data_IF_949279064428
#
_entry.id   IF_949279064428
#
_cell.length_a   1.000
_cell.length_b   1.000
_cell.length_c   1.000
_cell.angle_alpha   90.00
_cell.angle_beta   90.00
_cell.angle_gamma   90.00
#
_symmetry.space_group_name_H-M   'P 1'
#
loop_
_entity.id
_entity.type
_entity.pdbx_description
1 polymer ?
#
# COMPACT_ATOMS: atom_id res chain seq x y z
N UNK A 1 -10.82 -18.52 -56.25
CA UNK A 1 -9.38 -18.95 -55.73
C UNK A 1 -8.93 -18.20 -55.00
N UNK A 2 -8.60 -19.34 -54.09
CA UNK A 2 -8.09 -19.00 -52.52
C UNK A 2 -6.88 -18.48 -52.26
N UNK A 3 -6.09 -17.49 -51.95
CA UNK A 3 -4.76 -17.40 -51.20
C UNK A 3 -4.99 -16.66 -49.80
N UNK A 4 -4.38 -17.86 -49.18
CA UNK A 4 -3.81 -18.04 -47.58
C UNK A 4 -2.52 -17.40 -47.74
N UNK A 5 -2.62 -16.32 -46.93
CA UNK A 5 -1.22 -16.16 -46.43
C UNK A 5 -1.27 -15.92 -44.59
N UNK A 6 0.22 -17.35 -44.67
CA UNK A 6 0.08 -17.73 -43.47
C UNK A 6 0.87 -16.05 -42.27
N UNK A 7 0.74 -16.16 -41.19
CA UNK A 7 1.62 -15.33 -40.72
C UNK A 7 2.23 -16.26 -39.54
N UNK A 8 3.74 -16.31 -39.68
CA UNK A 8 4.91 -17.07 -39.06
C UNK A 8 5.01 -16.27 -37.72
N UNK A 9 4.85 -16.81 -36.54
CA UNK A 9 5.30 -15.95 -35.58
C UNK A 9 6.91 -15.93 -34.92
N UNK A 10 7.67 -14.73 -34.78
CA UNK A 10 8.41 -15.62 -34.33
C UNK A 10 8.78 -15.03 -32.73
N UNK A 11 8.89 -15.92 -32.22
CA UNK A 11 8.83 -15.91 -31.02
C UNK A 11 10.39 -15.20 -30.25
N UNK A 12 10.90 -13.86 -30.02
CA UNK A 12 11.75 -13.25 -29.55
C UNK A 12 11.80 -13.29 -27.77
N UNK A 13 12.39 -14.03 -27.36
CA UNK A 13 12.47 -13.30 -25.53
C UNK A 13 12.59 -12.27 -24.91
N UNK A 14 12.07 -12.00 -23.86
CA UNK A 14 12.27 -10.87 -22.88
C UNK A 14 11.24 -10.28 -22.59
N UNK A 15 10.35 -10.36 -21.57
CA UNK A 15 8.76 -10.12 -20.97
C UNK A 15 9.07 -8.77 -20.65
N UNK A 16 8.67 -7.66 -21.29
CA UNK A 16 8.01 -6.77 -20.66
C UNK A 16 6.54 -6.37 -21.00
N UNK A 17 5.79 -6.58 -20.41
CA UNK A 17 4.24 -5.77 -20.64
C UNK A 17 4.07 -4.76 -20.39
N UNK A 18 3.73 -4.21 -21.21
CA UNK A 18 2.85 -2.82 -21.60
C UNK A 18 1.87 -2.84 -21.04
N UNK A 19 1.93 -2.35 -19.79
CA UNK A 19 0.12 -1.86 -18.81
C UNK A 19 -0.12 -0.64 -19.17
N UNK A 20 -1.28 -0.65 -20.48
CA UNK A 20 -2.44 0.43 -20.80
C UNK A 20 -2.73 1.02 -19.78
N UNK A 21 -2.76 2.67 -19.37
CA UNK A 21 -3.63 2.53 -18.01
C UNK A 21 -4.31 4.32 -18.90
N UNK A 22 -5.42 4.58 -19.46
CA UNK A 22 -5.77 5.45 -20.17
C UNK A 22 -5.11 5.55 -21.21
N UNK A 23 -4.71 6.81 -22.08
CA UNK A 23 -3.68 7.17 -23.31
C UNK A 23 -2.10 6.91 -22.71
N UNK A 24 -1.67 6.56 -21.64
CA UNK A 24 -0.60 6.95 -21.06
C UNK A 24 0.02 4.90 -21.53
N UNK A 25 1.40 4.79 -22.41
CA UNK A 25 2.19 3.63 -22.21
C UNK A 25 2.86 3.67 -21.01
N UNK A 26 3.15 3.04 -19.75
CA UNK A 26 3.69 3.18 -18.65
C UNK A 26 4.75 1.90 -19.18
N UNK A 27 6.25 2.13 -19.47
CA UNK A 27 6.95 1.21 -19.17
C UNK A 27 6.88 0.89 -17.83
N UNK A 28 6.36 -0.20 -17.35
CA UNK A 28 6.85 -1.01 -16.08
C UNK A 28 8.62 -0.96 -15.98
N UNK A 29 8.98 -0.24 -15.14
CA UNK A 29 10.32 0.30 -15.07
C UNK A 29 10.26 -0.11 -13.66
N UNK A 30 11.82 -0.42 -12.71
CA UNK A 30 11.77 -0.75 -11.83
C UNK A 30 12.61 0.06 -11.32
N UNK A 31 13.02 0.24 -10.00
CA UNK A 31 13.98 1.52 -9.71
C UNK A 31 14.38 0.16 -8.37
N UNK A 32 15.59 0.02 -8.42
CA UNK A 32 16.54 -0.61 -7.65
C UNK A 32 17.25 -0.18 -6.79
N UNK A 33 16.76 -0.11 -5.49
CA UNK A 33 18.00 -0.07 -4.45
C UNK A 33 17.91 -0.74 -3.77
N UNK A 34 19.40 -0.50 -2.70
CA UNK A 34 20.06 -1.10 -1.88
C UNK A 34 20.98 -0.30 -0.45
N UNK A 35 20.60 -1.08 0.53
CA UNK A 35 21.40 -0.49 1.80
C UNK A 35 22.57 -1.42 1.65
N UNK A 36 24.16 -0.85 1.68
CA UNK A 36 25.02 -1.76 2.45
C UNK A 36 24.61 -2.10 3.79
N UNK A 37 24.37 -0.74 4.66
CA UNK A 37 24.45 -1.22 6.27
C UNK A 37 23.62 -2.26 6.45
N UNK A 38 22.46 -2.36 6.23
CA UNK A 38 21.76 -3.69 6.57
C UNK A 38 21.86 -4.90 4.96
N UNK A 39 22.40 -4.54 4.01
CA UNK A 39 22.35 -5.45 3.30
C UNK A 39 20.90 -6.10 2.21
N UNK A 40 20.10 -5.10 2.39
CA UNK A 40 18.69 -5.21 1.83
C UNK A 40 19.04 -4.83 0.40
N UNK A 41 18.17 -4.87 -0.31
CA UNK A 41 17.51 -5.02 -1.61
C UNK A 41 16.03 -4.64 -1.90
N UNK A 42 15.63 -3.56 -2.70
CA UNK A 42 14.55 -3.31 -2.97
C UNK A 42 14.56 -2.99 -4.42
N UNK A 43 13.47 -3.85 -4.83
CA UNK A 43 12.97 -3.15 -6.71
C UNK A 43 11.44 -3.14 -6.59
N UNK A 44 11.45 -1.75 -6.42
CA UNK A 44 10.44 -0.52 -6.53
C UNK A 44 9.27 -0.08 -7.86
N UNK A 45 8.86 -1.08 -8.21
CA UNK A 45 8.00 -0.74 -9.44
C UNK A 45 7.47 0.45 -9.68
N UNK A 46 7.57 1.82 -10.98
CA UNK A 46 7.20 2.22 -10.91
C UNK A 46 5.58 2.72 -11.56
N UNK A 47 4.79 3.45 -10.65
CA UNK A 47 3.74 3.15 -10.97
C UNK A 47 2.90 4.08 -11.80
N UNK A 48 3.64 5.22 -12.17
CA UNK A 48 3.20 6.55 -13.25
C UNK A 48 4.63 7.28 -12.94
N UNK A 49 4.71 7.85 -14.07
CA UNK A 49 5.91 9.01 -14.37
C UNK A 49 5.70 9.79 -15.55
N UNK A 50 5.65 10.84 -15.07
CA UNK A 50 5.60 12.19 -16.52
C UNK A 50 6.92 13.32 -16.16
N UNK A 51 6.56 14.68 -16.68
CA UNK A 51 7.92 15.57 -15.97
C UNK A 51 7.89 15.75 -14.25
N UNK A 52 6.87 16.28 -13.62
CA UNK A 52 6.50 16.60 -12.70
C UNK A 52 6.47 15.79 -11.56
N UNK A 53 6.04 14.16 -11.66
CA UNK A 53 5.64 13.75 -10.69
C UNK A 53 6.37 12.11 -11.20
N UNK A 54 6.66 11.29 -9.82
CA UNK A 54 7.20 9.85 -9.99
C UNK A 54 6.39 9.37 -8.74
N UNK A 55 5.54 8.51 -9.20
CA UNK A 55 4.52 7.40 -7.98
C UNK A 55 5.54 6.03 -8.29
N UNK A 56 5.33 5.33 -7.09
CA UNK A 56 6.46 4.52 -6.85
C UNK A 56 4.80 3.20 -6.30
N UNK A 57 5.04 1.84 -6.64
CA UNK A 57 4.89 0.92 -5.47
C UNK A 57 5.58 0.71 -4.51
N UNK A 58 5.48 1.59 -3.67
CA UNK A 58 6.42 1.47 -1.87
C UNK A 58 6.26 -0.04 -1.23
N UNK A 59 7.59 -0.76 -1.05
CA UNK A 59 7.07 -2.12 -0.52
C UNK A 59 7.11 -1.92 0.97
N UNK A 60 5.68 -2.89 1.41
CA UNK A 60 6.10 -3.32 2.93
C UNK A 60 7.45 -3.22 3.54
N UNK A 61 7.86 -3.00 4.78
CA UNK A 61 8.97 -3.17 5.48
C UNK A 61 10.06 -2.14 4.88
N UNK A 62 9.98 -1.09 4.25
CA UNK A 62 10.87 -0.34 4.16
C UNK A 62 10.10 1.47 4.44
N UNK A 63 10.63 2.52 5.14
CA UNK A 63 10.15 3.65 6.10
C UNK A 63 10.03 4.20 4.55
N UNK A 64 9.14 5.45 4.64
CA UNK A 64 9.52 6.21 3.85
C UNK A 64 10.29 7.51 4.01
N UNK A 65 10.44 7.91 4.97
CA UNK A 65 11.49 8.58 5.61
C UNK A 65 12.16 8.44 6.62
N UNK A 66 12.94 9.15 7.14
CA UNK A 66 14.08 8.87 7.95
C UNK A 66 13.18 8.63 9.90
N UNK A 67 13.27 7.78 9.97
CA UNK A 67 13.11 7.08 11.95
C UNK A 67 13.89 8.16 12.58
N UNK A 68 13.02 8.44 13.29
CA UNK A 68 13.15 9.95 14.44
C UNK A 68 14.17 9.28 15.75
N UNK A 69 13.44 7.67 15.80
CA UNK A 69 14.62 7.23 17.04
C UNK A 69 15.94 6.17 16.24
N UNK A 70 15.75 6.03 15.24
CA UNK A 70 16.98 5.21 14.54
C UNK A 70 17.34 5.72 13.32
N UNK A 71 17.97 6.98 12.81
CA UNK A 71 18.66 7.64 11.62
C UNK A 71 19.00 7.04 10.94
N UNK A 72 19.85 5.91 11.21
CA UNK A 72 20.65 4.70 10.35
C UNK A 72 19.64 3.55 9.61
N UNK A 73 18.88 3.60 10.27
CA UNK A 73 17.48 2.53 9.47
C UNK A 73 17.15 2.79 8.01
N UNK A 74 17.17 1.81 6.75
CA UNK A 74 16.72 2.66 5.73
C UNK A 74 15.54 2.99 5.50
N UNK A 75 15.56 3.82 4.60
CA UNK A 75 14.38 4.73 4.35
C UNK A 75 14.21 4.97 2.64
N UNK A 76 13.10 5.25 1.93
CA UNK A 76 13.01 5.42 0.32
C UNK A 76 13.54 6.68 -0.03
N UNK A 77 13.58 7.29 0.96
CA UNK A 77 13.44 8.81 -0.04
C UNK A 77 15.82 8.62 0.88
N UNK A 78 16.12 8.36 1.76
CA UNK A 78 17.59 8.52 1.84
C UNK A 78 18.39 7.50 0.79
N UNK A 79 17.60 6.44 0.18
CA UNK A 79 18.21 5.60 -0.86
C UNK A 79 18.07 6.05 -2.14
N UNK A 80 16.74 6.73 -2.20
CA UNK A 80 16.74 7.66 -3.73
C UNK A 80 17.64 8.75 -3.66
N UNK A 81 17.80 9.17 -2.92
CA UNK A 81 18.99 10.32 -2.90
C UNK A 81 20.12 10.02 -3.31
N UNK A 82 20.62 8.78 -1.73
CA UNK A 82 21.86 8.37 -2.45
C UNK A 82 21.84 7.96 -3.96
N UNK A 83 20.61 7.21 -4.57
CA UNK A 83 20.85 6.89 -5.99
C UNK A 83 21.24 8.19 -6.69
N UNK A 84 21.06 9.22 -6.36
CA UNK A 84 20.57 10.28 -7.48
C UNK A 84 21.94 10.86 -7.20
N UNK A 85 22.55 10.80 -5.96
CA UNK A 85 23.72 11.12 -5.71
C UNK A 85 24.87 10.32 -6.79
N UNK A 86 24.54 9.27 -6.53
CA UNK A 86 25.77 8.20 -6.86
C UNK A 86 25.31 7.99 -8.42
N UNK A 87 24.55 9.19 -9.39
CA UNK A 87 23.75 8.97 -10.57
C UNK A 87 24.09 7.43 -10.85
N UNK A 88 22.85 6.65 -10.01
CA UNK A 88 22.75 5.48 -10.99
C UNK A 88 22.08 5.13 -12.26
N UNK A 89 22.02 4.39 -12.44
CA UNK A 89 21.47 4.20 -14.41
C UNK A 89 19.92 4.52 -14.01
N UNK A 90 19.14 4.45 -13.18
CA UNK A 90 17.78 4.28 -13.24
C UNK A 90 17.65 6.04 -13.09
N UNK A 91 18.49 6.58 -12.25
CA UNK A 91 18.46 7.97 -12.36
C UNK A 91 18.81 9.07 -12.94
N UNK A 92 19.96 8.32 -13.80
CA UNK A 92 20.29 8.94 -15.56
C UNK A 92 19.54 9.39 -16.07
N UNK A 93 18.62 7.84 -16.66
CA UNK A 93 17.95 7.47 -17.65
C UNK A 93 16.57 8.95 -17.18
N UNK A 94 16.51 9.63 -16.02
CA UNK A 94 15.56 9.96 -16.18
C UNK A 94 15.79 11.90 -15.68
N UNK A 95 16.88 11.87 -15.81
CA UNK A 95 17.23 13.38 -15.73
C UNK A 95 17.08 13.50 -14.42
N UNK A 96 17.21 13.13 -13.12
CA UNK A 96 16.44 13.47 -11.64
C UNK A 96 17.86 13.47 -11.36
N UNK A 97 17.83 14.97 -10.63
CA UNK A 97 18.56 15.91 -9.39
C UNK A 97 17.67 16.32 -8.67
N UNK A 98 16.55 15.74 -8.39
CA UNK A 98 15.73 16.43 -7.16
C UNK A 98 14.12 15.15 -7.35
N UNK A 99 14.24 14.72 -5.98
CA UNK A 99 12.90 13.48 -5.64
C UNK A 99 12.58 14.21 -4.19
N UNK A 100 11.26 14.55 -3.75
CA UNK A 100 10.79 14.33 -2.56
C UNK A 100 9.44 13.76 -2.28
N UNK A 101 9.13 12.95 -1.44
CA UNK A 101 7.81 12.57 -0.94
C UNK A 101 7.23 14.28 -0.78
N UNK A 102 5.66 13.59 -1.27
CA UNK A 102 4.58 14.72 -1.00
C UNK A 102 3.71 14.07 -0.01
N UNK A 103 3.40 13.19 0.75
CA UNK A 103 3.08 12.05 1.80
C UNK A 103 3.61 11.25 1.75
N UNK A 104 3.28 10.43 3.16
CA UNK A 104 3.52 9.06 3.42
C UNK A 104 3.23 8.11 3.86
N UNK A 105 3.67 7.04 3.80
CA UNK A 105 3.16 5.34 3.78
C UNK A 105 4.42 4.96 5.22
N UNK A 106 3.58 4.46 6.00
CA UNK A 106 4.08 3.98 7.82
C UNK A 106 5.21 2.64 7.22
N UNK A 107 5.76 2.17 7.62
CA UNK A 107 6.73 0.93 7.51
C UNK A 107 6.15 -0.34 6.71
N UNK A 108 5.42 -0.64 7.77
CA UNK A 108 4.73 -2.11 6.63
C UNK A 108 3.81 -1.89 6.09
N UNK A 109 2.84 -0.32 5.92
CA UNK A 109 2.22 0.02 4.53
C UNK A 109 2.73 -0.31 3.32
N UNK A 110 2.27 -0.73 2.23
CA UNK A 110 2.55 -0.72 0.58
C UNK A 110 1.28 0.13 -0.04
N UNK A 111 2.05 0.09 -1.18
CA UNK A 111 1.13 0.94 -2.36
C UNK A 111 1.90 2.36 -2.76
N UNK A 112 0.77 3.36 -3.21
CA UNK A 112 0.92 4.15 -4.20
C UNK A 112 1.92 5.07 -3.30
N UNK A 113 2.83 5.20 -3.64
CA UNK A 113 3.82 6.87 -3.31
C UNK A 113 4.42 7.80 -3.71
N UNK A 114 4.00 9.15 -3.94
CA UNK A 114 3.98 10.17 -5.04
C UNK A 114 5.26 11.05 -4.38
N UNK A 115 6.04 11.36 -5.23
CA UNK A 115 7.16 11.90 -5.36
C UNK A 115 6.99 13.22 -6.12
N UNK A 116 7.32 14.03 -5.89
CA UNK A 116 7.61 15.75 -6.82
C UNK A 116 8.75 15.47 -7.65
N UNK A 117 9.21 15.83 -8.62
CA UNK A 117 10.52 16.24 -8.70
C UNK A 117 11.15 17.36 -9.07
N UNK A 118 10.32 18.04 -8.49
CA UNK A 118 11.15 19.45 -8.22
C UNK A 118 10.76 20.16 -7.15
N UNK A 119 10.79 21.19 -6.44
CA UNK A 119 10.23 21.88 -5.41
C UNK A 119 9.07 22.35 -5.52
N UNK A 120 9.24 23.51 -6.51
CA UNK A 120 7.83 24.21 -6.82
C UNK A 120 6.35 22.88 -6.86
N UNK A 121 6.97 22.57 -7.33
CA UNK A 121 5.82 21.13 -7.15
C UNK A 121 5.77 20.54 -6.21
N UNK A 122 6.69 20.25 -5.04
CA UNK A 122 6.40 19.73 -4.02
C UNK A 122 5.39 20.39 -3.05
N UNK A 123 5.58 22.32 -3.51
CA UNK A 123 4.86 22.97 -2.68
C UNK A 123 3.43 22.97 -3.63
N UNK A 124 3.09 22.72 -4.56
CA UNK A 124 1.88 22.27 -5.21
C UNK A 124 1.06 21.07 -4.49
N UNK A 125 1.81 19.97 -4.20
CA UNK A 125 1.43 18.80 -4.00
C UNK A 125 0.85 19.03 -2.21
N UNK A 126 1.77 19.78 -1.36
CA UNK A 126 1.95 19.81 -0.28
C UNK A 126 0.64 20.84 0.19
N UNK A 127 0.27 21.78 -0.66
CA UNK A 127 -1.03 22.36 -0.63
C UNK A 127 -2.11 21.16 -0.51
N UNK A 128 -2.09 20.66 -1.76
CA UNK A 128 -3.34 19.41 -1.96
C UNK A 128 -3.28 19.00 -0.73
N UNK A 129 -2.49 17.96 -0.45
CA UNK A 129 -2.58 17.32 0.77
C UNK A 129 -2.86 18.03 2.16
N UNK A 130 -2.71 18.84 2.38
CA UNK A 130 -2.41 20.06 3.49
C UNK A 130 -4.40 20.06 3.31
N UNK A 131 -4.92 20.72 2.18
CA UNK A 131 -6.32 21.09 2.18
C UNK A 131 -7.23 19.63 2.11
N UNK A 132 -6.24 18.16 2.14
CA UNK A 132 -7.12 17.35 2.13
C UNK A 132 -7.86 17.02 0.98
N UNK A 133 -7.89 17.40 -0.25
CA UNK A 133 -8.58 17.05 -1.40
C UNK A 133 -7.85 15.67 -2.01
N UNK A 134 -6.90 15.17 -1.59
CA UNK A 134 -6.56 13.73 -2.38
C UNK A 134 -7.05 12.59 -1.99
N UNK A 135 -7.57 12.32 -2.63
CA UNK A 135 -8.76 11.29 -2.42
C UNK A 135 -7.42 9.46 -2.26
N UNK A 136 -7.49 9.10 -1.11
CA UNK A 136 -6.71 7.81 -1.01
C UNK A 136 -7.18 7.14 -0.47
N UNK A 137 -7.48 5.93 -1.16
CA UNK A 137 -8.03 4.63 -1.48
C UNK A 137 -7.21 3.34 -0.70
N UNK A 138 -7.59 2.72 0.21
CA UNK A 138 -6.97 1.73 0.85
C UNK A 138 -7.02 0.58 0.82
N UNK A 139 -6.76 -0.65 0.82
CA UNK A 139 -7.34 -2.13 0.84
C UNK A 139 -6.62 -2.31 2.63
N UNK A 140 -7.95 -2.85 3.53
CA UNK A 140 -7.37 -3.76 4.69
C UNK A 140 -8.24 -4.81 4.61
N UNK A 141 -7.08 -5.55 5.48
CA UNK A 141 -7.39 -7.32 6.01
C UNK A 141 -7.77 -7.24 7.32
N UNK A 142 -9.41 -7.11 7.80
CA UNK A 142 -9.80 -7.25 8.73
C UNK A 142 -9.99 -8.35 10.04
N UNK A 143 -9.62 -8.77 11.15
CA UNK A 143 -10.02 -9.45 11.87
C UNK A 143 -11.41 -9.27 12.10
N UNK A 144 -12.59 -10.20 12.51
CA UNK A 144 -14.30 -9.84 12.52
C UNK A 144 -14.68 -9.28 11.87
N UNK A 145 -15.69 -8.95 11.91
CA UNK A 145 -17.00 -8.57 10.93
C UNK A 145 -17.37 -7.22 11.71
N UNK A 146 -17.59 -6.33 10.70
CA UNK A 146 -18.30 -4.78 10.71
C UNK A 146 -19.76 -5.05 10.78
N UNK A 147 -20.54 -4.45 11.67
CA UNK A 147 -21.85 -4.43 12.22
C UNK A 147 -22.67 -3.67 10.87
N UNK A 148 -22.07 -2.74 10.88
CA UNK A 148 -22.69 -1.73 9.58
C UNK A 148 -21.89 -1.70 8.26
N UNK A 149 -22.66 -1.20 7.16
CA UNK A 149 -21.65 -1.52 5.59
C UNK A 149 -22.67 -0.59 4.96
N UNK A 150 -21.91 0.97 4.69
CA UNK A 150 -20.72 1.62 5.04
C UNK A 150 -20.69 1.93 6.45
N UNK A 151 -19.37 2.41 6.85
CA UNK A 151 -19.69 2.60 8.18
C UNK A 151 -18.28 3.90 8.08
N UNK A 152 -18.61 4.92 9.56
CA UNK A 152 -17.61 6.00 9.32
C UNK A 152 -16.30 5.97 10.62
N UNK A 153 -15.63 6.14 10.78
CA UNK A 153 -14.86 6.24 12.12
C UNK A 153 -14.48 8.07 12.42
N UNK A 154 -15.13 8.90 13.27
CA UNK A 154 -14.54 10.03 13.63
C UNK A 154 -14.16 9.76 15.01
N UNK A 155 -12.55 10.03 14.95
CA UNK A 155 -12.05 9.15 16.50
C UNK A 155 -11.07 10.39 16.23
N UNK A 156 -10.96 11.21 17.42
CA UNK A 156 -9.92 12.07 17.82
C UNK A 156 -8.18 11.04 17.61
N UNK A 157 -6.96 11.04 17.22
CA UNK A 157 -5.72 10.49 17.63
C UNK A 157 -5.02 11.07 18.28
N UNK A 158 -4.35 11.03 18.87
CA UNK A 158 -2.78 11.22 19.87
C UNK A 158 -2.08 10.18 19.95
N UNK A 159 -0.73 10.23 20.27
CA UNK A 159 0.47 9.03 20.43
C UNK A 159 -0.15 8.77 21.75
N UNK A 160 -0.30 7.22 22.02
CA UNK A 160 0.02 6.37 22.81
C UNK A 160 0.87 6.51 23.60
N UNK A 161 0.63 7.28 25.16
CA UNK A 161 1.49 7.55 26.12
C UNK A 161 2.75 6.42 26.84
N UNK A 162 2.01 4.90 26.42
CA UNK A 162 3.02 4.30 27.10
C UNK A 162 4.02 3.32 25.92
N UNK A 163 2.83 2.91 24.67
CA UNK A 163 3.16 1.99 23.59
C UNK A 163 4.12 2.87 22.70
N UNK A 164 5.11 3.17 22.49
CA UNK A 164 6.10 4.29 21.77
C UNK A 164 5.75 3.95 20.12
N UNK A 165 5.75 4.87 19.24
CA UNK A 165 5.00 4.60 18.39
C UNK A 165 3.92 4.14 17.75
N UNK A 166 3.17 4.26 18.63
CA UNK A 166 1.76 3.97 18.06
C UNK A 166 0.67 4.87 18.45
N UNK A 167 -0.24 5.23 18.20
CA UNK A 167 -1.72 6.00 18.22
C UNK A 167 -2.28 5.45 19.04
N UNK A 168 -3.41 6.19 19.81
CA UNK A 168 -4.47 5.97 20.53
C UNK A 168 -5.79 6.98 19.90
N UNK A 169 -7.24 6.23 20.58
CA UNK A 169 -8.16 7.14 20.10
C UNK A 169 -8.27 8.11 21.37
N UNK A 170 -8.58 9.50 21.21
CA UNK A 170 -8.39 10.60 22.53
C UNK A 170 -9.00 11.58 22.13
N UNK A 171 -10.65 11.43 22.69
CA UNK A 171 -11.63 12.46 22.06
C UNK A 171 -11.21 13.74 23.24
N UNK A 172 -10.61 13.91 24.37
CA UNK A 172 -9.83 15.52 24.30
C UNK A 172 -8.88 15.65 24.30
N UNK A 173 -7.55 15.41 24.19
CA UNK A 173 -6.25 15.12 23.31
C UNK A 173 -5.73 15.47 21.96
N UNK A 174 -6.66 14.77 21.46
CA UNK A 174 -6.34 14.28 19.89
C UNK A 174 -6.39 15.06 19.20
N UNK A 175 -5.66 15.15 17.81
CA UNK A 175 -6.27 15.62 16.63
C UNK A 175 -7.18 14.85 15.82
N UNK A 176 -8.13 15.94 15.19
CA UNK A 176 -9.38 15.13 14.39
C UNK A 176 -9.00 14.28 13.30
N UNK A 177 -8.99 13.23 13.10
CA UNK A 177 -9.29 11.98 12.27
C UNK A 177 -10.78 11.18 11.69
N UNK A 178 -10.45 11.33 10.92
CA UNK A 178 -12.09 10.58 10.06
C UNK A 178 -11.45 9.87 8.98
N UNK A 179 -12.24 8.53 9.08
CA UNK A 179 -12.16 7.17 7.86
C UNK A 179 -13.07 7.02 7.80
N UNK A 180 -13.29 6.68 6.18
CA UNK A 180 -15.34 5.78 5.70
C UNK A 180 -14.30 4.51 5.47
N UNK A 181 -15.20 3.38 6.02
CA UNK A 181 -14.65 2.20 5.11
C UNK A 181 -16.08 1.54 4.71
N UNK A 182 -15.70 0.42 3.74
CA UNK A 182 -17.11 -0.30 2.60
C UNK A 182 -16.70 -1.44 2.72
N UNK A 183 -17.13 -2.39 3.40
CA UNK A 183 -17.01 -3.87 2.60
C UNK A 183 -16.50 -4.20 1.15
N UNK A 184 -15.67 -4.86 1.27
CA UNK A 184 -15.64 -5.48 0.30
C UNK A 184 -15.75 -6.73 -0.13
N UNK A 185 -15.21 -7.67 0.68
CA UNK A 185 -15.83 -8.76 0.47
C UNK A 185 -15.36 -9.47 2.25
N UNK A 186 -16.76 -10.60 2.23
CA UNK A 186 -16.69 -11.22 3.84
C UNK A 186 -16.22 -12.33 3.62
N UNK A 187 -15.46 -13.09 4.93
CA UNK A 187 -14.92 -14.31 5.35
C UNK A 187 -15.19 -14.78 6.59
N UNK A 188 -15.50 -15.66 6.85
CA UNK A 188 -15.63 -16.47 8.38
C UNK A 188 -14.42 -16.06 9.01
N UNK A 189 -14.76 -14.91 10.12
CA UNK A 189 -13.77 -14.54 11.10
C UNK A 189 -13.06 -13.17 10.39
N UNK A 190 -12.94 -12.80 8.69
CA UNK A 190 -12.33 -11.84 8.20
C UNK A 190 -13.37 -11.35 7.33
N UNK A 191 -12.70 -9.78 7.38
CA UNK A 191 -13.47 -8.77 6.37
C UNK A 191 -12.43 -8.04 5.45
N UNK A 192 -12.44 -7.72 4.60
CA UNK A 192 -11.98 -7.39 3.32
C UNK A 192 -11.94 -5.71 3.60
N UNK A 193 -11.60 -4.46 3.75
CA UNK A 193 -12.44 -3.04 4.05
C UNK A 193 -12.08 -2.72 2.53
N UNK A 194 -12.55 -1.59 1.73
CA UNK A 194 -12.20 -0.42 1.36
C UNK A 194 -11.92 0.32 2.44
N UNK A 195 -11.07 1.22 2.62
CA UNK A 195 -10.65 2.43 3.67
C UNK A 195 -10.09 3.73 3.06
N UNK A 196 -11.35 4.65 2.73
CA UNK A 196 -11.08 5.71 2.33
C UNK A 196 -10.43 7.12 3.89
N UNK A 197 -9.02 7.03 4.39
CA UNK A 197 -9.07 8.51 5.50
C UNK A 197 -9.27 9.89 4.33
N UNK A 198 -10.22 10.59 5.68
CA UNK A 198 -10.08 11.97 4.86
C UNK A 198 -9.63 12.75 5.73
N UNK A 199 -8.30 12.65 6.38
CA UNK A 199 -7.52 13.12 6.98
C UNK A 199 -6.34 12.13 6.90
N UNK A 200 -4.68 12.54 7.13
CA UNK A 200 -3.58 11.92 6.95
C UNK A 200 -2.84 11.87 8.60
N UNK A 201 -3.54 11.04 9.57
CA UNK A 201 -3.08 10.90 10.84
C UNK A 201 -1.87 9.83 10.49
N UNK A 202 -0.78 10.04 11.37
CA UNK A 202 -0.12 8.74 11.50
C UNK A 202 -1.01 7.03 12.16
N UNK A 203 -0.53 6.06 11.75
CA UNK A 203 -1.59 4.80 11.79
C UNK A 203 -3.10 5.38 11.71
N UNK A 204 -3.51 5.95 11.38
CA UNK A 204 -5.12 6.42 11.65
C UNK A 204 -5.63 5.21 11.15
N UNK A 205 -5.79 4.17 9.88
CA UNK A 205 -6.69 3.42 9.44
C UNK A 205 -6.43 2.15 10.54
N UNK A 206 -5.25 1.72 11.33
CA UNK A 206 -5.08 1.21 11.80
C UNK A 206 -5.46 1.21 13.40
N UNK A 207 -5.21 2.93 13.77
CA UNK A 207 -5.82 2.89 14.83
C UNK A 207 -7.24 3.28 14.83
N UNK A 208 -8.24 3.15 14.06
CA UNK A 208 -9.34 3.46 13.63
C UNK A 208 -10.54 2.30 14.04
N UNK A 209 -9.45 0.94 12.86
CA UNK A 209 -9.55 -0.51 12.66
C UNK A 209 -9.81 -1.16 14.35
N UNK A 210 -8.69 -0.90 14.88
CA UNK A 210 -8.33 -1.09 16.07
C UNK A 210 -9.53 -0.82 16.98
N UNK A 211 -9.87 0.90 17.21
CA UNK A 211 -11.14 1.03 18.00
C UNK A 211 -12.43 0.44 17.54
N UNK A 212 -12.66 -0.24 16.09
CA UNK A 212 -13.83 -0.34 16.02
C UNK A 212 -13.95 -2.46 16.42
N UNK A 213 -12.76 -2.80 16.80
CA UNK A 213 -13.02 -4.04 17.07
C UNK A 213 -12.18 -4.96 16.12
N UNK A 214 -11.91 -4.15 15.07
CA UNK A 214 -11.71 -4.84 14.00
C UNK A 214 -10.14 -4.77 13.13
N UNK A 215 -8.85 -5.23 14.27
CA UNK A 215 -7.52 -4.90 13.67
C UNK A 215 -7.37 -5.81 12.36
N UNK A 216 -6.59 -4.89 11.96
CA UNK A 216 -6.02 -5.07 10.85
C UNK A 216 -5.36 -6.78 10.99
N UNK A 217 -5.30 -7.83 10.44
CA UNK A 217 -4.23 -8.91 10.07
C UNK A 217 -3.12 -8.32 10.07
N UNK A 218 -1.98 -8.98 10.73
CA UNK A 218 -0.60 -9.06 10.93
C UNK A 218 -0.34 -7.68 11.43
N UNK A 219 -1.40 -7.12 12.34
CA UNK A 219 -1.18 -5.63 12.93
C UNK A 219 -0.45 -5.94 14.90
N UNK A 220 0.28 -6.54 14.55
CA UNK A 220 0.81 -6.45 16.25
C UNK A 220 0.40 -5.97 16.74
N UNK A 221 0.90 -4.50 16.57
CA UNK A 221 1.18 -3.17 17.55
C UNK A 221 -0.27 -2.99 17.64
N UNK A 222 -1.20 -3.02 17.01
CA UNK A 222 -2.89 -2.98 17.08
C UNK A 222 -3.47 -4.06 17.94
N UNK A 223 -3.01 -5.42 17.95
CA UNK A 223 -3.76 -5.98 18.35
C UNK A 223 -4.26 -7.28 17.28
N UNK A 224 -3.66 -7.26 15.64
CA UNK A 224 -3.97 -7.96 14.76
C UNK A 224 -2.89 -9.31 14.69
N UNK A 225 -3.29 -10.07 14.22
CA UNK A 225 -2.82 -11.59 14.25
C UNK A 225 -2.38 -12.05 12.89
N UNK A 226 -1.55 -12.63 12.93
CA UNK A 226 -0.92 -13.29 11.25
C UNK A 226 -2.16 -14.09 10.54
N UNK A 227 -2.09 -14.08 9.70
CA UNK A 227 -3.38 -15.15 8.68
C UNK A 227 -2.15 -16.18 8.40
N UNK A 228 -2.86 -17.66 9.14
CA UNK A 228 -2.34 -18.49 8.90
C UNK A 228 -2.78 -20.27 7.97
N UNK A 229 -2.69 -20.51 7.41
CA UNK A 229 -2.99 -21.73 6.34
C UNK A 229 -3.78 -22.75 7.33
N UNK A 230 -3.00 -23.37 8.38
CA UNK A 230 -3.78 -24.31 9.43
C UNK A 230 -4.88 -23.52 9.97
N UNK A 231 -5.32 -22.29 9.96
CA UNK A 231 -6.61 -21.46 10.67
C UNK A 231 -7.16 -21.83 9.84
N UNK A 232 -7.45 -21.68 8.34
CA UNK A 232 -8.51 -21.66 7.08
C UNK A 232 -8.44 -23.14 7.19
N UNK A 233 -7.62 -24.37 6.69
CA UNK A 233 -7.41 -25.68 6.01
C UNK A 233 -7.71 -25.97 7.21
N UNK A 234 -8.99 -27.31 7.57
CA UNK A 234 -8.79 -27.98 8.67
C UNK A 234 -7.63 -29.51 8.89
N UNK A 235 -7.77 -29.68 7.60
CA UNK A 235 -6.16 -30.76 7.33
C UNK A 235 -5.48 -30.13 7.12
N UNK A 236 -4.90 -29.17 7.39
CA UNK A 236 -3.53 -28.74 6.96
C UNK A 236 -2.74 -29.58 7.76
N UNK A 237 -1.46 -30.47 7.17
CA UNK A 237 -0.76 -31.17 7.94
C UNK A 237 0.69 -30.64 6.85
N UNK A 238 2.14 -30.15 7.75
CA UNK A 238 3.55 -29.47 7.32
C UNK A 238 4.00 -31.09 7.33
N UNK A 239 4.79 -30.57 6.30
CA UNK A 239 5.68 -32.04 6.44
C UNK A 239 6.69 -32.62 7.02
N UNK A 240 6.88 -33.10 7.44
CA UNK A 240 8.31 -32.96 8.41
C UNK A 240 9.12 -32.50 8.35
N UNK A 241 9.08 -31.78 9.47
CA UNK A 241 10.38 -30.85 9.58
C UNK A 241 10.52 -29.55 9.18
N UNK A 242 9.10 -29.24 8.20
CA UNK A 242 8.91 -27.79 7.82
C UNK A 242 8.12 -27.04 8.97
N UNK A 243 8.35 -25.81 9.15
CA UNK A 243 7.59 -24.78 10.21
C UNK A 243 6.59 -23.92 9.03
N UNK A 244 5.43 -23.81 9.61
CA UNK A 244 4.54 -23.08 8.40
C UNK A 244 4.73 -21.73 8.88
N UNK A 245 4.83 -20.67 7.45
CA UNK A 245 5.00 -19.51 7.52
C UNK A 245 3.33 -19.05 7.53
N UNK A 246 3.04 -17.88 8.00
CA UNK A 246 1.75 -17.38 7.89
C UNK A 246 1.19 -16.55 6.52
N UNK A 247 0.52 -16.91 5.37
CA UNK A 247 0.07 -16.27 4.38
C UNK A 247 0.21 -14.95 4.48
N UNK A 248 -0.19 -13.97 5.67
CA UNK A 248 0.34 -12.49 5.60
C UNK A 248 0.62 -12.32 7.03
N UNK A 249 2.20 -12.37 7.28
CA UNK A 249 2.64 -12.29 8.52
C UNK A 249 3.00 -10.64 8.87
N UNK A 250 2.40 -9.79 8.09
CA UNK A 250 2.90 -8.12 8.24
C UNK A 250 1.48 -7.27 8.48
N UNK A 251 1.26 -6.17 8.26
CA UNK A 251 0.23 -5.39 8.54
C UNK A 251 -0.26 -5.93 7.11
N UNK A 252 -1.67 -6.01 6.87
CA UNK A 252 -2.24 -6.51 5.67
C UNK A 252 -3.03 -5.04 5.45
N UNK A 253 -2.44 -4.08 4.84
CA UNK A 253 -2.62 -2.55 4.36
C UNK A 253 -1.78 -2.46 3.13
N UNK A 254 -2.69 -2.08 2.65
CA UNK A 254 -2.41 -1.21 1.52
C UNK A 254 -2.78 0.28 0.65
N UNK A 255 -1.73 0.97 -0.05
CA UNK A 255 -2.59 1.52 -0.01
C UNK A 255 -2.57 2.02 -1.75
N UNK A 256 -3.84 0.98 -2.56
CA UNK A 256 -3.80 0.49 -3.72
C UNK A 256 -4.35 1.48 -4.76
N UNK A 257 -4.74 3.01 -4.51
CA UNK A 257 -5.12 3.94 -5.06
C UNK A 257 -5.28 5.32 -4.55
N UNK A 258 -4.62 6.40 -5.33
CA UNK A 258 -4.00 7.56 -5.09
C UNK A 258 -4.99 8.88 -6.25
N UNK A 259 -6.29 9.49 -5.90
CA UNK A 259 -6.89 10.28 -6.77
C UNK A 259 -6.17 11.90 -6.41
N UNK A 260 -5.94 12.32 -7.54
CA UNK A 260 -5.67 14.17 -7.18
C UNK A 260 -5.79 14.92 -8.66
N UNK A 261 -5.95 16.28 -8.16
CA UNK A 261 -5.76 16.96 -9.01
C UNK A 261 -4.29 17.13 -9.62
N UNK A 262 -3.71 17.11 -10.94
CA UNK A 262 -2.79 17.00 -11.58
C UNK A 262 -2.26 18.49 -11.51
N UNK A 263 -0.88 18.29 -10.94
CA UNK A 263 -0.09 19.82 -10.77
C UNK A 263 -0.20 20.75 -12.00
N UNK A 264 0.38 20.38 -13.01
CA UNK A 264 -0.04 21.17 -14.18
C UNK A 264 -1.14 21.57 -15.13
N UNK A 265 -2.27 20.34 -15.11
CA UNK A 265 -2.95 20.61 -16.31
C UNK A 265 -4.47 20.55 -15.64
N UNK A 266 -4.47 20.40 -13.93
CA UNK A 266 -5.90 20.75 -13.22
C UNK A 266 -6.71 19.17 -13.46
N UNK A 267 -6.42 18.26 -14.33
CA UNK A 267 -6.82 17.52 -14.36
C UNK A 267 -7.14 16.22 -13.52
N UNK A 268 -8.06 15.59 -13.78
CA UNK A 268 -8.10 14.49 -12.14
C UNK A 268 -7.35 13.14 -12.80
N UNK A 269 -5.85 12.95 -11.90
CA UNK A 269 -5.05 12.12 -12.10
C UNK A 269 -5.30 10.90 -11.43
N UNK A 270 -5.64 9.67 -11.66
CA UNK A 270 -5.71 8.18 -10.63
C UNK A 270 -4.59 7.62 -10.89
N UNK A 271 -3.62 7.18 -10.14
CA UNK A 271 -3.01 6.70 -9.90
C UNK A 271 -2.89 4.99 -9.30
N UNK A 272 -2.79 3.60 -9.79
CA UNK A 272 -2.94 2.80 -8.84
C UNK A 272 -1.59 1.94 -8.71
N UNK A 273 -1.76 1.11 -7.48
CA UNK A 273 -0.61 -0.07 -7.16
C UNK A 273 -1.35 -1.34 -7.19
N UNK A 274 -0.78 -2.16 -7.63
CA UNK A 274 -1.28 -3.59 -7.41
C UNK A 274 -0.98 -4.20 -6.37
N UNK A 275 -1.92 -5.04 -5.71
CA UNK A 275 -1.95 -5.64 -4.62
C UNK A 275 -0.34 -6.97 -4.54
N UNK A 276 0.14 -6.65 -3.33
CA UNK A 276 1.21 -7.49 -2.83
C UNK A 276 0.95 -9.18 -3.31
N UNK A 277 1.97 -9.91 -3.60
CA UNK A 277 1.71 -11.34 -3.95
C UNK A 277 1.41 -11.81 -3.03
N UNK A 278 1.59 -11.61 -1.69
CA UNK A 278 0.63 -12.58 -0.09
C UNK A 278 -0.15 -11.65 0.01
N UNK A 279 -0.65 -10.84 0.08
CA UNK A 279 -1.90 -10.29 0.04
C UNK A 279 -3.47 -10.61 -0.97
N UNK A 280 -2.64 -10.84 -2.34
CA UNK A 280 -3.34 -12.10 -3.38
C UNK A 280 -3.19 -13.42 -3.08
N UNK A 281 -2.54 -14.01 -2.35
CA UNK A 281 -2.17 -15.21 -2.09
C UNK A 281 -3.46 -15.47 -0.54
N UNK A 282 -3.13 -14.49 0.48
CA UNK A 282 -3.96 -14.81 1.13
C UNK A 282 -6.01 -14.80 1.01
N UNK A 283 -6.00 -13.57 0.37
CA UNK A 283 -7.48 -13.38 -0.44
C UNK A 283 -7.87 -15.21 -1.30
N UNK A 284 -6.87 -15.70 -1.99
CA UNK A 284 -7.18 -16.68 -2.47
C UNK A 284 -7.40 -17.99 -1.78
N UNK A 285 -6.73 -17.83 -0.15
CA UNK A 285 -7.41 -19.02 0.54
C UNK A 285 -8.43 -18.51 1.21
N UNK A 286 -8.57 -17.40 1.62
CA UNK A 286 -9.85 -17.36 2.62
C UNK A 286 -10.63 -17.43 1.27
N UNK A 287 -11.25 -16.85 0.09
CA UNK A 287 -12.31 -17.11 -0.57
C UNK A 287 -12.36 -18.77 -1.11
N UNK A 288 -11.21 -19.77 -1.09
CA UNK A 288 -11.44 -21.27 -0.97
C UNK A 288 -12.07 -21.81 0.15
N UNK A 289 -11.42 -21.18 1.68
CA UNK A 289 -11.56 -21.47 2.73
C UNK A 289 -12.37 -21.32 3.84
N UNK A 290 -12.88 -20.22 4.00
CA UNK A 290 -13.45 -19.32 4.43
C UNK A 290 -14.34 -18.43 3.84
N UNK A 291 -15.16 -18.64 2.70
CA UNK A 291 -15.77 -17.99 2.08
C UNK A 291 -17.22 -17.79 2.55
N UNK A 292 -18.28 -17.10 3.17
CA UNK A 292 -19.29 -16.84 3.90
C UNK A 292 -20.41 -17.55 2.40
N UNK A 293 -21.54 -18.80 3.13
CA UNK A 293 -22.09 -18.80 2.08
C UNK A 293 -23.83 -17.40 1.64
N UNK A 294 -23.65 -17.27 0.52
CA UNK A 294 -24.51 -16.44 0.05
C UNK A 294 -26.12 -16.45 0.93
N UNK A 295 -26.64 -17.05 2.14
CA UNK A 295 -27.32 -16.69 2.71
C UNK A 295 -27.00 -16.07 3.89
N UNK A 296 -25.59 -16.32 4.40
CA UNK A 296 -24.99 -15.89 5.97
C UNK A 296 -25.08 -14.01 5.08
N UNK A 297 -24.50 -13.88 4.21
CA UNK A 297 -24.15 -12.43 3.91
C UNK A 297 -25.38 -11.34 4.26
N UNK A 298 -27.02 -11.76 4.16
CA UNK A 298 -28.47 -11.12 4.31
C UNK A 298 -28.66 -10.34 5.79
N UNK A 299 -27.85 -11.74 6.66
CA UNK A 299 -29.07 -11.84 8.17
C UNK A 299 -27.86 -12.00 8.95
N UNK A 300 -26.85 -10.71 9.30
CA UNK A 300 -26.57 -10.31 10.51
C UNK A 300 -26.58 -8.71 10.23
#
# INVERSE_FOLDING_TARGET
>A
MLGTLGTSQTVSGEGKSDLKIGNYLVKTSVIKLSSPATREFWEIPVVYEDERLLALNKPSGLLTSPDRYDPNRPNLMKLLHGGIADAKPWAKERALSYLMNAHRLDFETSGVILLAKSKPVLVELANLFGSEKPIKSYLALSQGRPTTDPFQIDAKLAPHPVKVGSMRVDPKGGKRARTEFKVRERFDGWTLLACQPLTGRTHQIRAHLRHAGLPIVGDSLYGGKPLWLSRLKRDYHLKRDQEERPLIGRVALHAGKLTLAHPRTGELLTIEAPLPKEFTVALKYLRRFASVGAEQAELK
#
